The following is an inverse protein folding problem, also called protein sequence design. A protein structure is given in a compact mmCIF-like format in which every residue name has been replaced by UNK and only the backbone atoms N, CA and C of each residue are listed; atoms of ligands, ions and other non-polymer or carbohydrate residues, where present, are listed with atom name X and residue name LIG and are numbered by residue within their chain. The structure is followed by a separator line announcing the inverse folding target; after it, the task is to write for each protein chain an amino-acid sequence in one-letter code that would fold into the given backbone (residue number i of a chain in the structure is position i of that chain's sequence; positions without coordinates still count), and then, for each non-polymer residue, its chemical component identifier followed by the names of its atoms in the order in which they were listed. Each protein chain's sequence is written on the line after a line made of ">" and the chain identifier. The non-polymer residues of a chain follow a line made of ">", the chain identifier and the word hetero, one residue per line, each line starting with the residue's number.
data_IF_420523021032
#
_entry.id   IF_420523021032
#
_cell.length_a   1.000
_cell.length_b   1.000
_cell.length_c   1.000
_cell.angle_alpha   90.00
_cell.angle_beta   90.00
_cell.angle_gamma   90.00
#
_symmetry.space_group_name_H-M   'P 1'
#
loop_
_entity.id
_entity.type
_entity.pdbx_description
1 polymer ?
#
# COMPACT_ATOMS: atom_id res chain seq x y z
N UNK A 1 -14.22 3.68 15.29
CA UNK A 1 -12.74 2.89 15.24
C UNK A 1 -12.04 3.55 13.84
N UNK A 2 -10.94 3.98 13.51
CA UNK A 2 -10.22 4.25 12.63
C UNK A 2 -10.58 3.89 11.04
N UNK A 3 -11.60 3.73 10.47
CA UNK A 3 -11.64 3.43 9.09
C UNK A 3 -11.74 4.17 8.22
N UNK A 4 -11.83 4.31 7.24
CA UNK A 4 -12.05 5.25 5.73
C UNK A 4 -12.72 4.09 4.70
N UNK A 5 -14.08 4.74 4.23
CA UNK A 5 -14.35 4.19 3.00
C UNK A 5 -14.08 4.55 2.04
N UNK A 6 -13.50 3.56 1.43
CA UNK A 6 -12.62 3.41 -0.20
C UNK A 6 -13.85 2.73 -0.95
N UNK A 7 -13.85 2.45 -2.18
CA UNK A 7 -14.47 2.05 -2.86
C UNK A 7 -14.74 0.43 -2.87
N UNK A 8 -15.73 0.11 -2.37
CA UNK A 8 -15.61 -1.48 -2.66
C UNK A 8 -15.05 -1.99 -1.37
N UNK A 9 -14.13 -1.43 0.09
CA UNK A 9 -13.41 -1.79 0.93
C UNK A 9 -13.74 -0.62 1.62
N UNK A 10 -13.25 -1.20 3.44
CA UNK A 10 -13.25 -0.06 4.01
C UNK A 10 -11.47 -0.07 4.61
N UNK A 11 -10.99 0.74 4.84
CA UNK A 11 -9.15 0.62 5.06
C UNK A 11 -9.43 0.91 6.50
N UNK A 12 -8.56 0.15 7.43
CA UNK A 12 -8.12 0.73 8.18
C UNK A 12 -6.91 1.66 8.49
N UNK A 13 -6.69 2.42 9.39
CA UNK A 13 -5.80 3.42 9.61
C UNK A 13 -5.11 3.88 10.93
N UNK A 14 -4.15 4.54 11.21
CA UNK A 14 -3.46 4.77 12.13
C UNK A 14 -3.10 6.28 11.82
N UNK A 15 -2.83 7.00 12.73
CA UNK A 15 -2.41 8.27 13.12
C UNK A 15 -1.94 8.80 14.72
N UNK A 16 -0.90 9.72 13.66
CA UNK A 16 -0.21 10.08 14.91
C UNK A 16 0.44 11.58 14.58
N UNK A 17 0.89 12.68 15.43
CA UNK A 17 1.54 13.71 15.76
C UNK A 17 0.22 14.66 14.51
N UNK A 18 0.60 15.71 14.39
CA UNK A 18 0.41 17.20 13.54
C UNK A 18 1.21 17.76 12.83
N UNK A 19 0.66 18.72 11.81
CA UNK A 19 1.54 19.44 10.95
C UNK A 19 0.96 19.03 9.67
N UNK A 20 2.28 18.79 8.82
CA UNK A 20 1.75 18.35 7.10
C UNK A 20 1.51 17.14 7.22
N UNK A 21 0.94 16.33 6.54
CA UNK A 21 0.29 14.96 5.94
C UNK A 21 1.58 14.35 5.74
N UNK A 22 2.06 13.06 6.51
CA UNK A 22 2.41 12.51 5.55
C UNK A 22 1.82 10.80 5.50
N UNK A 23 1.15 10.23 4.28
CA UNK A 23 0.51 9.19 3.93
C UNK A 23 2.12 7.84 3.63
N UNK A 24 1.78 6.79 4.71
CA UNK A 24 2.71 5.80 4.78
C UNK A 24 2.16 4.39 4.00
N UNK A 25 2.41 4.27 2.63
CA UNK A 25 1.94 3.09 1.99
C UNK A 25 2.66 1.48 2.24
N UNK A 26 2.02 0.56 2.67
CA UNK A 26 3.22 -0.50 3.27
C UNK A 26 3.26 -1.89 1.90
N UNK A 27 4.31 -2.53 2.12
CA UNK A 27 4.59 -3.73 1.00
C UNK A 27 3.53 -4.95 0.59
N UNK A 28 4.00 -5.86 0.06
CA UNK A 28 3.24 -6.71 0.23
C UNK A 28 2.55 -8.11 1.17
N UNK A 29 4.33 -7.69 1.55
CA UNK A 29 4.32 -9.41 2.92
C UNK A 29 4.41 -7.99 4.13
N UNK A 30 3.77 -7.01 4.28
CA UNK A 30 3.52 -6.48 5.67
C UNK A 30 2.17 -5.76 5.80
N UNK A 31 2.31 -5.24 6.47
CA UNK A 31 1.20 -3.70 7.12
C UNK A 31 1.42 -2.39 7.94
N UNK A 32 0.83 -1.68 8.19
CA UNK A 32 0.63 -0.62 8.32
C UNK A 32 2.08 -0.43 9.86
N UNK A 33 2.41 -1.46 10.11
CA UNK A 33 3.43 -1.34 11.43
C UNK A 33 4.59 -1.42 10.97
N UNK A 34 4.66 -2.24 10.21
CA UNK A 34 5.77 -2.04 9.52
C UNK A 34 6.78 -0.37 9.28
N UNK A 35 6.18 0.18 9.23
CA UNK A 35 6.24 1.59 9.24
C UNK A 35 6.18 2.59 10.52
N UNK A 36 6.02 1.71 12.29
CA UNK A 36 6.34 1.87 13.32
C UNK A 36 7.32 3.06 13.42
N UNK A 37 8.39 3.07 13.50
CA UNK A 37 9.55 3.27 13.55
C UNK A 37 9.88 5.20 12.35
N UNK A 38 8.83 5.19 11.90
CA UNK A 38 8.34 6.23 11.03
C UNK A 38 7.55 6.85 11.44
N UNK A 39 6.62 6.11 11.63
CA UNK A 39 5.83 6.71 12.18
C UNK A 39 6.05 7.84 13.91
N UNK A 40 6.75 6.90 14.42
CA UNK A 40 7.85 7.05 15.71
C UNK A 40 7.80 8.62 15.43
N UNK A 41 8.84 8.47 14.50
CA UNK A 41 10.13 9.47 14.33
C UNK A 41 9.69 10.82 13.44
N UNK A 42 8.95 10.79 12.65
CA UNK A 42 7.86 12.01 12.18
C UNK A 42 6.67 12.42 12.61
N UNK A 43 6.11 12.12 13.87
CA UNK A 43 4.79 12.38 14.27
C UNK A 43 5.47 13.76 15.09
N UNK A 44 7.03 13.96 15.22
CA UNK A 44 6.90 14.90 16.29
C UNK A 44 6.82 16.18 15.28
N UNK A 45 6.75 16.07 14.18
CA UNK A 45 6.55 17.24 13.56
C UNK A 45 5.83 17.52 12.29
N UNK A 46 5.04 16.24 12.15
CA UNK A 46 4.04 15.94 10.77
C UNK A 46 3.07 14.75 11.31
N UNK A 47 1.81 15.33 10.78
CA UNK A 47 0.63 14.73 10.93
C UNK A 47 0.87 13.07 10.08
N UNK A 48 1.29 12.11 10.61
CA UNK A 48 1.57 10.81 9.85
C UNK A 48 0.50 9.49 10.12
N UNK A 49 0.31 9.36 8.66
CA UNK A 49 -0.77 8.47 8.64
C UNK A 49 -0.04 7.12 8.31
N UNK A 50 -0.49 5.73 8.55
CA UNK A 50 -0.27 4.45 7.87
C UNK A 50 -1.95 3.76 7.72
N UNK A 51 -1.88 2.96 6.79
CA UNK A 51 -3.22 2.48 6.40
C UNK A 51 -2.79 0.81 6.29
N UNK A 52 -3.74 -0.15 6.14
CA UNK A 52 -3.27 -1.34 5.58
C UNK A 52 -4.57 -1.17 4.34
N UNK A 53 -3.52 -1.50 3.29
CA UNK A 53 -4.57 -1.71 1.96
C UNK A 53 -5.77 -2.79 1.87
N UNK A 54 -6.36 -2.49 1.07
CA UNK A 54 -7.50 -3.65 0.77
C UNK A 54 -7.17 -5.04 0.53
N UNK A 55 -7.31 -6.02 1.86
CA UNK A 55 -6.77 -7.46 1.45
C UNK A 55 -5.87 -7.87 2.72
N UNK A 56 -5.54 -6.56 3.37
CA UNK A 56 -4.66 -6.65 4.74
C UNK A 56 -5.15 -6.30 5.85
N UNK A 57 -5.86 -7.70 6.79
CA UNK A 57 -6.73 -7.09 7.97
C UNK A 57 -5.64 -5.87 9.05
N UNK A 58 -6.73 -5.45 9.76
CA UNK A 58 -8.13 -5.14 9.80
C UNK A 58 -8.04 -4.58 8.79
N UNK A 59 -8.08 -3.94 7.67
CA UNK A 59 -8.81 -3.49 6.28
C UNK A 59 -9.54 -5.04 6.09
N UNK A 60 -11.12 -4.35 5.14
CA UNK A 60 -11.88 -5.28 4.50
C UNK A 60 -10.85 -5.89 3.38
N UNK A 61 -10.93 -6.82 3.19
CA UNK A 61 -10.40 -8.41 3.02
C UNK A 61 -12.03 -9.09 1.75
N UNK A 62 -12.20 -7.90 0.62
CA UNK A 62 -13.06 -8.49 -0.81
C UNK A 62 -12.77 -9.68 -1.25
N UNK A 63 -13.96 -10.77 -1.48
CA UNK A 63 -14.15 -11.73 -2.29
C UNK A 63 -13.79 -11.56 -3.48
N UNK A 64 -14.14 -10.57 -4.15
CA UNK A 64 -14.28 -10.59 -5.45
C UNK A 64 -12.89 -9.76 -5.90
N UNK A 65 -12.20 -10.97 -7.16
CA UNK A 65 -10.75 -10.32 -7.54
C UNK A 65 -10.84 -9.08 -8.33
N UNK A 66 -11.83 -8.49 -8.49
CA UNK A 66 -12.25 -7.07 -9.73
C UNK A 66 -12.02 -5.96 -8.30
N UNK A 67 -11.98 -6.14 -7.09
CA UNK A 67 -11.92 -5.29 -6.41
C UNK A 67 -10.02 -4.85 -6.19
N UNK A 68 -9.14 -5.70 -6.51
CA UNK A 68 -8.29 -5.42 -6.53
C UNK A 68 -7.03 -5.58 -7.92
N UNK A 69 -7.00 -3.80 -7.87
CA UNK A 69 -5.64 -4.01 -8.83
C UNK A 69 -4.62 -2.52 -8.55
N UNK A 70 -3.80 -2.26 -9.59
CA UNK A 70 -3.38 -1.22 -9.27
C UNK A 70 -4.06 0.47 -8.95
N UNK A 71 -5.13 0.57 -10.19
CA UNK A 71 -5.64 1.25 -10.28
C UNK A 71 -6.80 1.82 -8.99
N UNK A 72 -6.60 0.60 -8.69
CA UNK A 72 -8.19 0.85 -6.81
C UNK A 72 -7.05 0.41 -5.75
N UNK A 73 -5.70 0.23 -5.87
CA UNK A 73 -4.98 0.72 -4.77
C UNK A 73 -4.18 2.04 -4.68
N UNK A 74 -4.28 2.45 -6.11
CA UNK A 74 -3.94 4.11 -6.49
C UNK A 74 -5.16 4.96 -5.84
N UNK A 75 -6.19 4.84 -5.73
CA UNK A 75 -7.28 5.13 -6.14
C UNK A 75 -8.05 5.23 -4.37
N UNK A 76 -7.30 4.18 -3.75
CA UNK A 76 -7.52 4.11 -2.16
C UNK A 76 -6.34 4.95 -1.43
N UNK A 77 -5.53 5.45 -1.92
CA UNK A 77 -4.41 6.45 -1.20
C UNK A 77 -5.33 7.86 -1.39
N UNK A 78 -6.19 8.12 -2.47
CA UNK A 78 -7.00 8.97 -2.39
C UNK A 78 -8.04 9.08 -1.62
N UNK A 79 -8.61 8.02 -1.26
CA UNK A 79 -9.40 7.86 -0.28
C UNK A 79 -9.48 8.02 0.92
N UNK A 80 -8.03 7.58 1.30
CA UNK A 80 -7.76 8.37 2.62
C UNK A 80 -7.67 9.63 2.72
N UNK A 81 -6.74 9.93 1.90
CA UNK A 81 -6.78 11.61 1.83
C UNK A 81 -8.07 12.17 2.10
N UNK A 82 -9.09 12.03 1.29
CA UNK A 82 -10.48 12.67 1.32
C UNK A 82 -10.84 12.07 2.62
N UNK A 83 -11.43 11.04 2.73
CA UNK A 83 -11.59 10.85 4.39
C UNK A 83 -11.27 11.51 5.79
N UNK A 84 -10.09 12.11 5.45
CA UNK A 84 -9.20 12.39 6.59
C UNK A 84 -9.16 14.31 6.25
N UNK A 85 -9.98 14.76 5.75
CA UNK A 85 -10.19 15.87 4.79
C UNK A 85 -8.65 16.44 4.87
N UNK A 86 -7.86 15.89 4.05
CA UNK A 86 -6.43 16.08 3.83
C UNK A 86 -6.52 16.31 2.03
N UNK A 87 -6.23 17.68 1.84
CA UNK A 87 -6.27 18.20 0.43
C UNK A 87 -4.41 17.77 -0.29
N UNK A 88 -4.12 17.74 0.50
CA UNK A 88 -2.76 17.30 -0.28
C UNK A 88 -1.41 16.41 0.92
N UNK A 89 -0.96 15.66 0.90
CA UNK A 89 0.05 14.71 1.47
C UNK A 89 1.63 14.36 0.56
N UNK A 90 2.23 14.57 1.54
CA UNK A 90 3.68 13.57 1.42
C UNK A 90 3.39 12.33 1.23
N UNK A 91 3.36 11.61 0.19
CA UNK A 91 3.28 9.95 -0.04
C UNK A 91 4.70 9.24 -0.32
N UNK A 92 4.73 8.08 0.76
CA UNK A 92 5.73 7.34 1.11
C UNK A 92 5.32 5.84 0.94
N UNK A 93 5.62 5.26 0.06
CA UNK A 93 5.16 4.04 -0.57
C UNK A 93 6.71 2.70 -0.59
N UNK A 94 6.86 2.11 -0.24
CA UNK A 94 7.48 0.69 -0.72
C UNK A 94 7.05 -0.61 -0.97
N UNK A 95 7.60 -0.56 -2.76
CA UNK A 95 7.45 -1.91 -2.96
C UNK A 95 6.21 -2.15 -3.46
N UNK A 96 5.36 -2.63 -3.19
CA UNK A 96 3.66 -2.69 -3.63
C UNK A 96 3.20 -0.95 -3.23
N UNK A 97 3.74 -0.77 -2.23
CA UNK A 97 3.04 0.98 -2.04
C UNK A 97 3.88 1.78 -2.50
N UNK A 98 5.05 1.76 -3.24
CA UNK A 98 5.60 1.96 -4.16
C UNK A 98 5.26 2.56 -5.54
N UNK A 99 4.76 1.45 -5.57
CA UNK A 99 3.66 1.46 -7.39
C UNK A 99 3.13 2.00 -6.86
N UNK A 100 1.48 1.89 -6.00
CA UNK A 100 0.41 2.61 -5.69
C UNK A 100 0.75 3.70 -5.35
N UNK A 101 2.04 4.81 -5.01
CA UNK A 101 2.75 6.09 -4.51
C UNK A 101 2.73 6.47 -5.99
N UNK A 102 3.23 5.86 -6.92
CA UNK A 102 3.99 6.33 -8.18
C UNK A 102 2.78 6.47 -9.00
N UNK A 103 2.27 5.91 -9.33
CA UNK A 103 0.89 5.94 -9.87
C UNK A 103 -0.17 7.10 -9.40
N UNK A 104 -0.09 6.74 -8.07
CA UNK A 104 -0.59 8.15 -7.29
C UNK A 104 -0.23 9.61 -7.93
N UNK A 105 1.03 9.64 -7.93
CA UNK A 105 1.41 11.04 -7.89
C UNK A 105 0.74 11.28 -9.86
N UNK A 106 1.10 10.50 -10.46
CA UNK A 106 0.96 10.35 -12.06
C UNK A 106 -0.64 11.09 -12.33
N UNK A 107 -1.20 10.31 -11.41
CA UNK A 107 -3.52 10.42 -11.79
C UNK A 107 -3.65 11.76 -10.70
N UNK A 108 -3.06 11.85 -9.56
CA UNK A 108 -3.48 13.00 -8.46
C UNK A 108 -2.28 13.82 -8.09
N UNK A 109 -1.36 14.42 -9.06
CA UNK A 109 -0.19 15.14 -9.03
C UNK A 109 -0.96 16.49 -7.97
N UNK A 110 -2.20 16.84 -8.14
CA UNK A 110 -2.38 18.11 -7.38
C UNK A 110 -2.89 17.71 -6.26
N UNK A 111 -2.84 16.48 -4.97
CA UNK A 111 -2.72 15.50 -4.41
C UNK A 111 -1.67 15.44 -3.53
N UNK A 112 -0.34 15.57 -4.65
CA UNK A 112 0.84 15.24 -3.61
C UNK A 112 1.66 16.51 -3.55
N UNK A 113 2.15 16.85 -2.46
CA UNK A 113 2.90 17.41 -2.09
C UNK A 113 4.52 16.76 -2.30
N UNK A 114 4.56 15.91 -1.56
CA UNK A 114 6.13 14.88 -3.02
C UNK A 114 5.83 13.17 -2.03
N UNK A 115 6.58 12.46 -3.42
CA UNK A 115 6.86 11.16 -3.36
C UNK A 115 7.95 10.69 -2.74
N UNK A 116 8.19 9.53 -1.91
CA UNK A 116 9.31 8.65 -1.87
C UNK A 116 8.69 7.15 -2.54
N UNK A 117 9.53 7.04 -3.43
CA UNK A 117 9.23 6.03 -3.95
C UNK A 117 10.45 4.75 -3.64
N UNK A 118 10.14 3.58 -2.73
CA UNK A 118 11.12 2.83 -2.16
C UNK A 118 10.99 1.21 -2.79
N UNK A 119 12.07 1.45 -3.73
CA UNK A 119 11.78 -0.90 -4.37
C UNK A 119 10.94 -1.00 -5.04
N UNK A 120 11.18 -0.07 -5.49
CA UNK A 120 9.80 -0.03 -7.03
C UNK A 120 10.83 -0.11 -8.49
N UNK A 121 10.45 -1.17 -9.26
CA UNK A 121 11.75 -1.23 -10.27
C UNK A 121 11.35 -2.54 -11.33
N UNK A 122 11.67 -4.30 -10.34
CA UNK A 122 11.61 -4.74 -11.19
C UNK A 122 10.14 -5.21 -11.96
N UNK A 123 10.39 -6.00 -12.64
CA UNK A 123 8.62 -6.24 -13.74
C UNK A 123 8.43 -4.57 -14.19
N UNK A 124 9.12 -3.54 -14.12
CA UNK A 124 9.10 -2.08 -14.98
C UNK A 124 9.71 -2.00 -15.80
N UNK A 125 11.20 -2.90 -16.39
CA UNK A 125 12.07 -3.37 -17.57
C UNK A 125 11.24 -3.24 -18.31
N UNK A 126 11.84 -2.59 -19.66
CA UNK A 126 10.92 -2.75 -21.03
C UNK A 126 11.24 -4.29 -21.48
N UNK A 127 10.03 -5.00 -21.44
CA UNK A 127 10.43 -6.36 -22.19
C UNK A 127 10.21 -7.33 -20.97
N UNK A 128 10.16 -7.25 -19.39
CA UNK A 128 10.42 -7.68 -18.48
C UNK A 128 8.77 -7.65 -17.91
N UNK A 129 7.93 -7.08 -17.82
CA UNK A 129 6.63 -7.44 -17.57
C UNK A 129 5.52 -8.56 -17.45
N UNK A 130 5.75 -9.13 -18.56
CA UNK A 130 5.18 -10.44 -18.92
C UNK A 130 5.82 -11.55 -18.30
N UNK A 131 7.19 -11.74 -18.33
CA UNK A 131 8.03 -12.20 -16.76
C UNK A 131 7.53 -12.16 -15.82
N UNK A 132 7.47 -11.07 -15.46
CA UNK A 132 7.28 -10.78 -13.65
C UNK A 132 5.39 -11.36 -13.44
N UNK A 133 4.43 -10.86 -14.16
CA UNK A 133 3.45 -10.96 -14.46
C UNK A 133 2.77 -12.50 -14.60
N UNK A 134 4.07 -13.86 -15.17
CA UNK A 134 3.64 -14.78 -15.01
C UNK A 134 4.17 -15.46 -13.60
N UNK A 135 4.62 -14.88 -13.25
CA UNK A 135 5.94 -15.53 -11.96
C UNK A 135 4.89 -15.10 -10.88
N UNK A 136 4.28 -13.63 -10.75
CA UNK A 136 3.43 -13.61 -9.51
C UNK A 136 1.81 -14.49 -9.78
N UNK A 137 1.84 -14.91 -10.92
CA UNK A 137 0.23 -15.48 -11.58
C UNK A 137 1.12 -17.06 -10.36
N UNK A 138 1.81 -17.36 -10.97
CA UNK A 138 2.59 -18.98 -10.07
C UNK A 138 2.82 -18.62 -8.82
N UNK A 139 3.04 -17.57 -8.67
CA UNK A 139 3.63 -17.14 -6.75
C UNK A 139 1.69 -17.47 -6.19
N UNK A 140 0.84 -16.94 -6.85
CA UNK A 140 -0.69 -16.24 -6.29
C UNK A 140 -1.37 -18.05 -6.45
N UNK A 141 -0.86 -18.56 -7.69
CA UNK A 141 -1.87 -20.12 -7.46
C UNK A 141 -1.03 -21.04 -6.84
N UNK A 142 0.40 -20.95 -5.94
CA UNK A 142 0.83 -21.43 -4.87
C UNK A 142 0.41 -21.40 -3.96
N UNK A 143 -0.32 -20.30 -3.35
CA UNK A 143 -0.76 -19.89 -2.25
C UNK A 143 -2.26 -20.21 -2.21
N UNK A 144 -2.69 -20.55 -3.27
CA UNK A 144 -4.17 -21.12 -3.58
C UNK A 144 -3.82 -22.87 -3.17
N UNK A 145 -3.20 -23.12 -3.59
CA UNK A 145 -3.05 -24.42 -3.41
C UNK A 145 -2.78 -25.42 -2.33
N UNK A 146 -1.47 -24.89 -1.75
CA UNK A 146 -0.55 -24.73 -0.65
C UNK A 146 -0.43 -24.20 0.71
N UNK A 147 -1.40 -23.11 0.52
CA UNK A 147 -2.31 -22.25 1.88
C UNK A 147 -0.75 -21.14 2.21
N UNK A 148 -1.29 -20.43 3.31
CA UNK A 148 -0.11 -19.30 3.71
C UNK A 148 1.04 -20.22 4.71
N UNK A 149 0.83 -21.26 4.90
CA UNK A 149 2.05 -21.77 6.14
C UNK A 149 3.11 -22.58 5.10
N UNK A 150 2.34 -23.03 4.10
CA UNK A 150 3.78 -23.86 3.24
C UNK A 150 4.23 -22.78 2.56
N UNK A 151 3.85 -21.92 1.88
CA UNK A 151 4.36 -20.58 0.77
C UNK A 151 5.00 -19.61 1.78
N UNK A 152 4.25 -19.18 2.57
CA UNK A 152 3.97 -17.72 3.43
C UNK A 152 5.28 -17.75 4.32
N UNK A 153 5.26 -19.00 4.80
CA UNK A 153 6.82 -18.97 6.08
C UNK A 153 8.06 -19.02 4.93
N UNK A 154 8.21 -19.93 4.28
CA UNK A 154 9.69 -19.35 3.33
C UNK A 154 9.79 -18.10 3.58
N UNK A 155 8.70 -17.43 2.97
CA UNK A 155 8.95 -15.81 1.94
C UNK A 155 9.59 -15.38 3.44
N UNK A 156 8.81 -15.20 4.19
CA UNK A 156 8.65 -14.41 5.25
C UNK A 156 10.59 -14.87 6.04
N UNK A 157 10.82 -15.83 6.12
CA UNK A 157 12.21 -16.16 6.13
C UNK A 157 13.07 -15.92 5.68
N UNK A 158 12.41 -16.03 4.10
CA UNK A 158 13.78 -15.45 2.85
C UNK A 158 15.10 -14.79 3.77
N UNK A 159 15.61 -14.83 2.94
CA UNK A 159 17.38 -14.23 3.06
C UNK A 159 17.11 -12.54 3.10
#
# INVERSE_FOLDING_TARGET
>A
MPYIQAEGAKLYYEEAGSGDPIVFVHEFADDLRGWELQMRYFSRSYRCIAYNARGFEPSEVPSDPALYSQDIATDDIAAVLRGLDIEKAHIVGCSMGAFAALHFGMRYPEMALSLVVAGCGYGAEKGKGDDFSAEVAQFATSFIEKGMAEVGTPYSLGP
#
